data_IF_055623717289
#
_entry.id   IF_055623717289
#
_cell.length_a   1.000
_cell.length_b   1.000
_cell.length_c   1.000
_cell.angle_alpha   90.00
_cell.angle_beta   90.00
_cell.angle_gamma   90.00
#
_symmetry.space_group_name_H-M   'P 1'
#
loop_
_entity.id
_entity.type
_entity.pdbx_description
1 polymer ?
#
# COMPACT_ATOMS: atom_id res chain seq x y z
N UNK A 1 -3.60 3.04 19.16
CA UNK A 1 -3.99 2.85 18.07
C UNK A 1 -2.49 1.31 18.92
N UNK A 2 -2.77 0.33 18.00
CA UNK A 2 -1.91 -1.25 18.26
C UNK A 2 -0.11 -1.03 17.45
N UNK A 3 0.87 -1.72 18.08
CA UNK A 3 2.08 -1.15 17.41
C UNK A 3 2.22 -1.49 15.78
N UNK A 4 1.35 -2.47 15.22
CA UNK A 4 1.75 -2.96 14.14
C UNK A 4 0.79 -1.93 13.22
N UNK A 5 -0.25 -0.90 13.56
CA UNK A 5 -0.70 0.06 13.02
C UNK A 5 0.26 1.11 12.70
N UNK A 6 0.76 1.58 13.85
CA UNK A 6 2.15 2.44 13.86
C UNK A 6 2.78 2.62 13.05
N UNK A 7 3.60 1.15 12.61
CA UNK A 7 4.38 0.82 12.38
C UNK A 7 4.37 0.30 10.43
N UNK A 8 3.11 0.51 10.11
CA UNK A 8 2.63 0.28 8.54
C UNK A 8 2.64 1.90 9.10
N UNK A 9 2.04 2.95 9.27
CA UNK A 9 1.83 4.26 9.48
C UNK A 9 3.10 5.27 9.62
N UNK A 10 3.92 4.88 10.02
CA UNK A 10 5.21 5.40 10.00
C UNK A 10 5.70 5.10 8.76
N UNK A 11 5.48 4.77 7.61
CA UNK A 11 5.98 4.69 6.56
C UNK A 11 5.17 5.95 5.61
N UNK A 12 4.66 6.18 5.61
CA UNK A 12 3.87 7.45 5.20
C UNK A 12 4.60 8.33 4.98
N UNK A 13 4.97 9.05 3.86
CA UNK A 13 5.84 9.68 2.96
C UNK A 13 4.70 10.57 2.94
N UNK A 14 3.78 11.33 2.73
CA UNK A 14 2.66 12.30 3.12
C UNK A 14 1.74 12.18 3.51
N UNK A 15 0.59 12.85 4.05
CA UNK A 15 -0.45 12.92 4.90
C UNK A 15 -1.69 13.39 4.98
N UNK A 16 -2.72 13.46 4.70
CA UNK A 16 -3.90 14.50 4.56
C UNK A 16 -5.01 14.04 5.53
N UNK A 17 -5.93 15.16 5.90
CA UNK A 17 -7.52 15.16 6.12
C UNK A 17 -8.37 14.27 5.26
N UNK A 18 -8.82 13.05 5.76
CA UNK A 18 -9.56 12.30 4.88
C UNK A 18 -10.91 13.46 4.07
N UNK A 19 -11.66 14.27 4.98
CA UNK A 19 -12.17 14.70 4.30
C UNK A 19 -11.51 15.63 2.73
N UNK A 20 -10.41 15.62 3.05
CA UNK A 20 -9.97 16.19 1.40
C UNK A 20 -9.43 15.08 0.78
N UNK A 21 -9.96 13.81 0.70
CA UNK A 21 -8.85 12.33 0.31
C UNK A 21 -8.85 12.68 -1.27
N UNK A 22 -9.54 13.01 -1.64
CA UNK A 22 -10.20 13.33 -3.30
C UNK A 22 -8.87 14.11 -3.64
N UNK A 23 -8.87 15.21 -3.29
CA UNK A 23 -7.34 16.51 -3.98
C UNK A 23 -6.25 16.09 -3.55
N UNK A 24 -6.22 15.25 -2.26
CA UNK A 24 -5.03 14.72 -1.71
C UNK A 24 -4.03 13.70 -2.77
N UNK A 25 -5.30 12.48 -3.07
CA UNK A 25 -5.13 11.50 -4.09
C UNK A 25 -4.49 12.20 -5.24
N UNK A 26 -4.99 13.11 -5.85
CA UNK A 26 -4.90 13.95 -7.13
C UNK A 26 -3.43 14.41 -7.15
N UNK A 27 -3.17 15.05 -6.13
CA UNK A 27 -2.17 15.58 -6.30
C UNK A 27 -1.01 14.67 -5.85
N UNK A 28 -0.92 13.77 -5.07
CA UNK A 28 0.26 13.11 -4.97
C UNK A 28 0.57 11.86 -6.02
N UNK A 29 -0.65 12.05 -6.90
CA UNK A 29 -0.80 11.08 -8.21
C UNK A 29 -0.31 11.68 -9.09
N UNK A 30 -0.32 13.14 -9.11
CA UNK A 30 0.80 13.83 -10.26
C UNK A 30 2.26 14.33 -9.52
N UNK A 31 2.46 14.03 -8.41
CA UNK A 31 3.82 14.14 -8.06
C UNK A 31 4.49 12.63 -7.36
N UNK A 32 4.22 11.82 -7.37
CA UNK A 32 4.53 10.23 -7.50
C UNK A 32 4.92 10.27 -9.41
N UNK A 33 4.11 10.32 -10.02
CA UNK A 33 3.71 9.74 -11.72
C UNK A 33 4.70 10.48 -12.44
N UNK A 34 5.32 12.26 -12.09
CA UNK A 34 6.39 13.14 -12.39
C UNK A 34 5.07 13.39 -14.17
N UNK A 35 5.96 13.82 -14.64
CA UNK A 35 5.96 14.57 -16.31
C UNK A 35 5.12 13.05 -17.26
N UNK A 36 5.93 11.82 -17.57
CA UNK A 36 5.67 11.25 -17.92
C UNK A 36 4.98 9.71 -17.72
N UNK A 37 3.98 9.27 -16.36
CA UNK A 37 3.63 8.43 -16.29
C UNK A 37 2.92 9.02 -15.46
N UNK A 38 1.21 8.38 -15.15
CA UNK A 38 0.53 8.17 -14.22
C UNK A 38 0.68 7.23 -13.18
N UNK A 39 0.93 7.50 -12.36
CA UNK A 39 0.99 6.89 -10.86
C UNK A 39 -0.66 6.40 -10.72
N UNK A 40 -0.77 5.30 -9.50
CA UNK A 40 -1.87 4.57 -9.33
C UNK A 40 -2.00 4.73 -7.80
N UNK A 41 -3.17 5.02 -7.22
CA UNK A 41 -3.50 4.63 -6.32
C UNK A 41 -3.79 4.04 -5.86
N UNK A 42 -3.68 3.06 -4.95
CA UNK A 42 -4.54 1.42 -4.00
C UNK A 42 -4.95 1.91 -2.77
N UNK A 43 -6.67 2.28 -2.75
CA UNK A 43 -7.07 2.78 -1.58
C UNK A 43 -7.90 1.59 -0.60
N UNK A 44 -7.48 1.58 0.97
CA UNK A 44 -8.06 0.74 1.49
C UNK A 44 -8.44 1.69 3.03
N UNK A 45 -9.37 1.14 3.93
CA UNK A 45 -9.59 1.54 5.11
C UNK A 45 -9.01 0.48 5.89
N UNK A 46 -8.32 1.13 7.07
CA UNK A 46 -7.50 0.11 8.14
C UNK A 46 -9.00 -0.03 9.02
N UNK A 47 -8.94 -1.45 9.55
CA UNK A 47 -9.76 -1.97 9.81
C UNK A 47 -9.38 -1.63 12.08
N UNK A 48 -10.56 -1.56 12.54
CA UNK A 48 -10.15 -1.42 13.76
C UNK A 48 -9.58 -2.92 14.39
N UNK A 49 -8.92 -3.28 15.29
CA UNK A 49 -8.33 -4.00 15.94
C UNK A 49 -7.20 -4.49 15.23
N UNK A 50 -7.31 -6.07 15.15
CA UNK A 50 -6.60 -6.88 14.99
C UNK A 50 -5.33 -6.74 13.11
N UNK A 51 -5.16 -5.37 12.53
CA UNK A 51 -4.31 -4.95 11.55
C UNK A 51 -3.25 -6.14 10.80
N UNK A 52 -2.22 -6.56 12.19
CA UNK A 52 -1.79 -7.48 11.14
C UNK A 52 -2.03 -8.44 10.57
N UNK A 53 -2.84 -9.01 11.15
CA UNK A 53 -3.90 -10.17 10.24
C UNK A 53 -4.70 -10.37 9.41
N UNK A 54 -5.19 -8.99 9.29
CA UNK A 54 -5.89 -8.11 8.20
C UNK A 54 -5.30 -7.92 6.75
N UNK A 55 -3.76 -7.30 7.16
CA UNK A 55 -2.88 -7.21 6.29
C UNK A 55 -2.57 -8.31 5.74
N UNK A 56 -2.34 -9.09 6.26
CA UNK A 56 -1.22 -10.64 6.48
C UNK A 56 -2.74 -11.44 5.14
N UNK A 57 -3.60 -11.58 5.63
CA UNK A 57 -4.24 -12.68 5.05
C UNK A 57 -5.68 -12.06 4.11
N UNK A 58 -5.79 -10.74 4.11
CA UNK A 58 -7.05 -10.23 3.44
C UNK A 58 -6.38 -9.22 2.41
N UNK A 59 -5.52 -8.49 2.88
CA UNK A 59 -4.76 -7.19 1.99
C UNK A 59 -4.02 -7.74 1.04
N UNK A 60 -2.53 -8.56 1.42
CA UNK A 60 -1.36 -8.77 0.91
C UNK A 60 -1.50 -9.41 -0.55
N UNK A 61 -2.34 -10.56 -0.77
CA UNK A 61 -2.76 -11.38 -1.55
C UNK A 61 -3.72 -10.23 -2.42
N UNK A 62 -4.28 -9.85 -2.52
CA UNK A 62 -4.74 -8.79 -3.58
C UNK A 62 -3.73 -7.71 -4.10
N UNK A 63 -3.10 -6.82 -2.97
CA UNK A 63 -1.97 -6.13 -2.90
C UNK A 63 -1.07 -6.57 -4.44
N UNK A 64 -0.63 -8.10 -4.09
CA UNK A 64 0.42 -8.54 -4.59
C UNK A 64 -0.36 -9.02 -6.50
N UNK A 65 -1.67 -9.74 -6.32
CA UNK A 65 -2.12 -9.60 -7.61
C UNK A 65 -2.25 -8.45 -8.42
N UNK A 66 -3.05 -7.47 -7.74
CA UNK A 66 -2.82 -5.62 -8.53
C UNK A 66 -1.24 -5.60 -8.39
N UNK A 67 -0.81 -5.62 -8.27
CA UNK A 67 1.18 -4.94 -8.64
C UNK A 67 1.31 -6.04 -9.99
N UNK A 68 1.16 -6.89 -9.74
CA UNK A 68 1.96 -7.89 -10.74
C UNK A 68 1.00 -7.74 -12.05
N UNK A 69 -0.22 -7.44 -11.56
CA UNK A 69 -1.36 -7.40 -12.74
C UNK A 69 -1.42 -6.30 -13.77
N UNK A 70 -0.75 -5.04 -12.72
CA UNK A 70 -0.72 -3.37 -13.34
C UNK A 70 0.72 -3.37 -13.52
N UNK A 71 1.84 -4.37 -14.32
CA UNK A 71 3.10 -4.29 -14.05
C UNK A 71 4.23 -3.59 -13.29
N UNK A 72 3.52 -3.49 -12.51
CA UNK A 72 4.41 -2.08 -11.09
C UNK A 72 5.12 -3.77 -11.27
N UNK A 73 5.32 -4.77 -10.78
CA UNK A 73 6.12 -5.59 -10.52
C UNK A 73 6.80 -5.79 -9.19
N UNK A 74 6.70 -6.88 -8.16
CA UNK A 74 7.76 -6.62 -7.29
C UNK A 74 8.89 -7.08 -7.51
N UNK A 75 10.00 -6.46 -6.88
CA UNK A 75 9.74 -5.81 -5.38
C UNK A 75 9.33 -4.36 -5.99
N UNK A 76 9.81 -3.47 -6.98
CA UNK A 76 10.16 -2.51 -7.09
C UNK A 76 8.45 -1.79 -7.17
N UNK A 77 7.55 -2.41 -7.32
CA UNK A 77 5.80 -2.16 -7.38
C UNK A 77 6.26 -0.22 -8.00
N UNK A 78 6.69 -0.01 -9.36
CA UNK A 78 7.18 1.50 -9.39
C UNK A 78 5.22 2.03 -10.28
N UNK A 79 5.76 2.97 -9.52
CA UNK A 79 4.23 4.01 -9.85
C UNK A 79 3.26 3.59 -9.22
N UNK A 80 3.03 3.02 -8.17
CA UNK A 80 2.50 2.23 -7.08
C UNK A 80 2.08 3.24 -5.97
N UNK A 81 1.06 3.92 -5.19
CA UNK A 81 1.31 4.12 -4.23
C UNK A 81 -0.39 3.89 -3.19
N UNK A 82 -0.04 3.55 -1.78
CA UNK A 82 -1.23 3.16 -1.21
C UNK A 82 -1.87 4.40 -0.31
N UNK A 83 -3.29 4.73 -0.70
CA UNK A 83 -3.96 6.07 0.30
C UNK A 83 -4.39 4.68 1.51
N UNK A 84 -4.27 5.22 2.69
CA UNK A 84 -4.78 4.54 3.77
C UNK A 84 -5.34 5.49 4.78
N UNK A 85 -6.44 4.58 4.98
CA UNK A 85 -7.61 5.69 5.91
C UNK A 85 -7.76 5.14 7.10
N UNK A 86 -7.22 5.64 8.00
CA UNK A 86 -7.09 5.90 9.44
C UNK A 86 -7.59 6.70 10.32
N UNK A 87 -8.62 6.61 11.02
CA UNK A 87 -9.49 7.58 11.41
C UNK A 87 -10.25 8.68 10.57
N UNK A 88 -9.69 9.89 11.17
CA UNK A 88 -9.72 11.20 10.05
C UNK A 88 -8.71 11.34 9.21
N UNK A 89 -7.60 10.40 8.93
CA UNK A 89 -6.32 10.83 8.49
C UNK A 89 -6.08 10.13 7.39
N UNK A 90 -6.00 10.55 6.48
CA UNK A 90 -5.30 9.59 5.32
C UNK A 90 -3.50 9.81 4.92
N UNK A 91 -3.00 8.75 4.73
CA UNK A 91 -1.71 8.37 4.69
C UNK A 91 -1.36 7.73 3.72
N UNK A 92 -0.17 8.46 2.64
CA UNK A 92 0.40 7.94 1.87
C UNK A 92 1.51 7.19 1.90
N UNK A 93 1.78 5.86 0.98
CA UNK A 93 2.56 5.11 1.61
C UNK A 93 3.13 4.57 0.34
N UNK A 94 4.67 4.34 -0.48
CA UNK A 94 4.80 3.59 -1.27
C UNK A 94 4.35 2.25 -1.47
N UNK A 95 4.15 1.54 -2.43
CA UNK A 95 3.78 0.19 -2.19
C UNK A 95 4.97 -0.77 -2.67
N UNK A 96 5.90 -0.01 -2.93
CA UNK A 96 7.24 -1.20 -2.47
C UNK A 96 7.58 -0.95 -0.76
N UNK A 97 7.05 0.06 0.27
CA UNK A 97 7.63 -0.23 1.22
C UNK A 97 6.77 -0.61 2.30
N UNK A 98 5.38 -0.81 1.83
CA UNK A 98 4.40 -1.34 2.40
C UNK A 98 4.70 -3.23 2.26
N UNK A 99 4.83 -3.06 0.64
CA UNK A 99 5.26 -5.06 0.48
C UNK A 99 6.44 -5.21 1.18
N UNK A 100 7.26 -4.76 1.24
CA UNK A 100 8.33 -4.83 2.11
C UNK A 100 8.10 -5.21 3.53
N UNK A 101 7.66 -4.68 4.04
CA UNK A 101 6.96 -4.63 5.93
C UNK A 101 6.40 -5.87 5.91
N UNK A 102 5.49 -6.09 4.53
CA UNK A 102 4.24 -7.24 4.86
C UNK A 102 4.99 -8.79 4.36
N UNK A 103 6.34 -8.25 3.72
CA UNK A 103 7.21 -9.21 3.13
C UNK A 103 8.11 -9.95 4.73
N UNK A 104 8.76 -9.02 5.22
CA UNK A 104 8.80 -9.35 6.72
C UNK A 104 8.01 -9.89 7.78
N UNK A 105 6.59 -9.36 7.79
CA UNK A 105 5.83 -10.22 8.98
C UNK A 105 5.08 -11.61 8.57
N UNK A 106 5.52 -11.60 7.28
CA UNK A 106 4.73 -12.82 6.77
C UNK A 106 5.79 -13.98 6.49
N UNK A 107 7.05 -13.84 6.81
CA UNK A 107 8.58 -14.21 6.46
C UNK A 107 8.39 -14.72 5.14
N UNK A 108 7.89 -14.49 3.83
CA UNK A 108 7.23 -15.26 2.24
C UNK A 108 8.62 -13.75 2.29
N UNK A 109 9.15 -13.97 0.96
CA UNK A 109 9.99 -13.53 -0.12
C UNK A 109 9.58 -13.00 -0.82
N UNK A 110 9.43 -11.93 -1.70
CA UNK A 110 9.34 -11.63 -3.23
C UNK A 110 8.36 -12.94 -3.94
N UNK A 111 10.07 -13.47 -3.85
CA UNK A 111 9.56 -14.61 -5.13
C UNK A 111 8.26 -15.35 -4.18
N UNK A 112 8.20 -16.18 -3.07
CA UNK A 112 7.33 -16.50 -2.88
C UNK A 112 5.88 -16.08 -3.02
N UNK A 113 5.86 -14.31 -2.63
CA UNK A 113 4.77 -13.88 -2.48
C UNK A 113 4.03 -13.94 -3.80
N UNK A 114 4.51 -13.24 -4.80
CA UNK A 114 4.59 -14.23 -6.32
C UNK A 114 3.95 -15.01 -6.95
N UNK A 115 4.91 -16.02 -6.56
CA UNK A 115 4.17 -16.97 -6.79
C UNK A 115 2.69 -17.86 -6.05
N UNK A 116 2.77 -17.28 -4.73
CA UNK A 116 1.31 -17.64 -4.01
C UNK A 116 0.14 -16.79 -4.51
N UNK A 117 0.54 -15.15 -4.73
CA UNK A 117 -0.41 -14.55 -4.42
C UNK A 117 -0.37 -13.35 -6.54
N UNK A 118 0.34 -14.11 -7.29
CA UNK A 118 0.19 -13.06 -8.25
C UNK A 118 -0.45 -14.18 -9.15
N UNK A 119 -1.25 -12.85 -10.69
CA UNK A 119 -1.76 -13.52 -11.52
C UNK A 119 -1.46 -14.98 -12.02
N UNK A 120 -2.43 -15.84 -12.47
CA UNK A 120 -2.37 -17.17 -12.64
C UNK A 120 -2.14 -16.95 -14.53
#
# INVERSE_FOLDING_TARGET
MDADTDDLLRLAFDRAPANLANQAIDRVRNEVGGESSYATSYEFLLPDGNVRAWLLDYLLPRLVDYLESRGAKLPHCGGVFLSVFSGDTLHFIHARDAVALLSEWSGLSFDELRKRYGPR
#
